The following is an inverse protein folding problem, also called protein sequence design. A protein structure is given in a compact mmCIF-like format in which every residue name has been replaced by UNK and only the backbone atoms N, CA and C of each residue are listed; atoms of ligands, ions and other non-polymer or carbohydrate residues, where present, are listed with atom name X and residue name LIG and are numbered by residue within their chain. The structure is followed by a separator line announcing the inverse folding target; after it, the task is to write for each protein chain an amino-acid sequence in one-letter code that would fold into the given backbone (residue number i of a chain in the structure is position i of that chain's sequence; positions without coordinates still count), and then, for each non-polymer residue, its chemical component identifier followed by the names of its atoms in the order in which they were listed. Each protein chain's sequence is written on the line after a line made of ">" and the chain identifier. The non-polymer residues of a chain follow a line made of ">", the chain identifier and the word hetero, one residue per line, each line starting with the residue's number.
data_IF_491743089154
#
_entry.id   IF_491743089154
#
_cell.length_a   1.000
_cell.length_b   1.000
_cell.length_c   1.000
_cell.angle_alpha   90.00
_cell.angle_beta   90.00
_cell.angle_gamma   90.00
#
_symmetry.space_group_name_H-M   'P 1'
#
loop_
_entity.id
_entity.type
_entity.pdbx_description
1 polymer ?
#
# COMPACT_ATOMS: atom_id res chain seq x y z
N UNK A 1 -4.71 10.04 -3.04
CA UNK A 1 -4.89 9.10 -3.25
C UNK A 1 -5.58 8.66 -4.82
N UNK A 2 -4.41 8.29 -5.70
CA UNK A 2 -4.47 8.57 -6.62
C UNK A 2 -5.60 7.21 -7.64
N UNK A 3 -5.67 6.00 -7.23
CA UNK A 3 -6.32 5.37 -7.66
C UNK A 3 -7.82 5.58 -7.18
N UNK A 4 -8.24 6.08 -6.41
CA UNK A 4 -9.75 6.02 -5.63
C UNK A 4 -10.57 7.43 -5.95
N UNK A 5 -9.77 8.47 -6.32
CA UNK A 5 -10.14 9.76 -6.89
C UNK A 5 -10.28 9.98 -8.47
N UNK A 6 -11.17 10.45 -8.67
CA UNK A 6 -11.52 10.99 -10.09
C UNK A 6 -11.62 12.77 -9.93
N UNK A 7 -11.50 12.91 -11.26
CA UNK A 7 -11.32 14.43 -11.51
C UNK A 7 -12.16 14.77 -12.59
N UNK A 8 -12.80 15.81 -12.39
CA UNK A 8 -13.61 16.41 -13.55
C UNK A 8 -11.90 17.88 -14.24
N UNK A 9 -11.51 17.80 -13.45
CA UNK A 9 -10.40 18.90 -14.47
C UNK A 9 -9.36 18.13 -15.00
N UNK A 10 -9.02 17.01 -14.48
CA UNK A 10 -7.67 16.47 -15.31
C UNK A 10 -8.73 14.89 -15.96
N UNK A 11 -8.72 14.92 -17.55
CA UNK A 11 -9.13 14.58 -18.66
C UNK A 11 -8.38 13.11 -18.20
N UNK A 12 -9.29 12.01 -18.11
CA UNK A 12 -8.99 10.59 -17.96
C UNK A 12 -8.60 10.07 -16.42
N UNK A 13 -8.50 11.37 -15.56
CA UNK A 13 -8.60 10.66 -14.42
C UNK A 13 -9.93 10.03 -13.59
N UNK A 14 -9.62 8.56 -13.93
CA UNK A 14 -11.26 7.89 -13.41
C UNK A 14 -10.53 6.95 -12.32
N UNK A 15 -11.60 6.70 -11.31
CA UNK A 15 -11.44 5.58 -10.27
C UNK A 15 -11.05 4.22 -10.43
N UNK A 16 -10.06 3.86 -9.97
CA UNK A 16 -9.88 2.33 -10.65
C UNK A 16 -10.86 1.33 -9.90
N UNK A 17 -10.94 0.22 -10.45
CA UNK A 17 -11.67 -0.89 -9.75
C UNK A 17 -10.42 -1.55 -8.38
N UNK A 18 -11.60 -2.12 -7.53
CA UNK A 18 -10.24 -2.09 -6.23
C UNK A 18 -9.49 -3.62 -6.84
N UNK A 19 -9.70 -4.40 -7.61
CA UNK A 19 -9.06 -5.47 -8.23
C UNK A 19 -7.83 -5.16 -8.79
N UNK A 20 -8.20 -4.17 -9.54
CA UNK A 20 -6.48 -3.53 -10.09
C UNK A 20 -5.93 -2.86 -9.22
N UNK A 21 -6.19 -2.26 -8.46
CA UNK A 21 -5.50 -1.67 -7.01
C UNK A 21 -4.73 -2.35 -6.64
N UNK A 22 -5.35 -4.03 -6.40
CA UNK A 22 -4.87 -5.00 -5.53
C UNK A 22 -3.73 -5.31 -6.68
N UNK A 23 -3.92 -5.39 -7.55
CA UNK A 23 -2.86 -6.55 -8.41
C UNK A 23 -1.77 -5.17 -8.00
N UNK A 24 -2.13 -4.18 -8.57
CA UNK A 24 -0.30 -3.02 -8.57
C UNK A 24 0.23 -3.03 -7.48
N UNK A 25 -0.56 -2.81 -5.97
CA UNK A 25 0.08 -2.75 -4.56
C UNK A 25 1.06 -4.18 -4.70
N UNK A 26 -0.06 -5.50 -4.88
CA UNK A 26 0.89 -6.72 -4.67
C UNK A 26 1.80 -6.89 -4.85
N UNK A 27 1.95 -5.91 -6.19
CA UNK A 27 2.88 -6.48 -7.71
C UNK A 27 4.01 -5.93 -7.17
N UNK A 28 4.07 -4.37 -6.66
CA UNK A 28 5.00 -3.44 -6.03
C UNK A 28 5.67 -3.98 -4.72
N UNK A 29 5.03 -4.70 -4.13
CA UNK A 29 5.32 -5.26 -2.67
C UNK A 29 6.12 -6.66 -3.11
N UNK A 30 6.40 -7.32 -3.95
CA UNK A 30 6.47 -8.80 -4.16
C UNK A 30 7.86 -8.05 -4.96
N UNK A 31 7.93 -7.11 -5.43
CA UNK A 31 9.14 -6.42 -6.21
C UNK A 31 10.28 -5.94 -5.33
N UNK A 32 9.67 -4.76 -4.37
CA UNK A 32 10.21 -4.88 -3.62
C UNK A 32 10.64 -5.43 -2.47
N UNK A 33 9.92 -6.65 -1.85
CA UNK A 33 10.49 -7.40 -1.14
C UNK A 33 11.67 -9.00 -1.67
N UNK A 34 11.68 -8.51 -2.96
CA UNK A 34 12.84 -9.44 -3.62
C UNK A 34 14.14 -8.54 -3.32
N UNK A 35 13.78 -6.98 -3.43
CA UNK A 35 14.75 -6.36 -3.36
C UNK A 35 15.44 -6.11 -2.02
N UNK A 36 14.92 -6.52 -1.00
CA UNK A 36 15.00 -6.08 -0.09
C UNK A 36 14.29 -4.80 0.76
N UNK A 37 13.57 -4.03 0.36
CA UNK A 37 13.32 -2.85 0.75
C UNK A 37 12.38 -2.63 0.61
N UNK A 38 12.18 -1.24 1.74
CA UNK A 38 10.84 -1.15 2.41
C UNK A 38 9.68 -0.76 1.14
N UNK A 39 8.62 -1.39 1.93
CA UNK A 39 6.79 -1.09 1.13
C UNK A 39 6.28 -0.24 1.86
N UNK A 40 5.94 1.17 1.41
CA UNK A 40 5.19 2.43 1.88
C UNK A 40 3.99 2.35 1.69
N UNK A 41 3.18 2.39 1.94
CA UNK A 41 1.18 2.98 1.47
C UNK A 41 0.79 3.64 2.33
N UNK A 42 0.67 5.05 1.47
CA UNK A 42 0.05 6.59 1.91
C UNK A 42 -1.41 5.94 2.05
N UNK A 43 -2.21 6.18 3.00
CA UNK A 43 -3.64 5.85 3.21
C UNK A 43 -4.99 6.94 3.72
N UNK A 44 -5.83 7.07 3.27
CA UNK A 44 -6.46 8.17 3.78
C UNK A 44 -7.99 7.48 4.54
N UNK A 45 -7.86 7.25 6.09
CA UNK A 45 -9.51 7.13 6.29
C UNK A 45 -10.63 7.15 5.75
N UNK A 46 -11.02 7.95 4.70
CA UNK A 46 -12.09 8.70 4.35
C UNK A 46 -12.21 7.79 2.93
N UNK A 47 -11.41 7.25 2.34
CA UNK A 47 -11.16 7.13 0.82
C UNK A 47 -10.52 5.43 1.14
N UNK A 48 -9.85 4.57 2.55
CA UNK A 48 -9.22 3.08 1.91
C UNK A 48 -10.66 2.98 3.42
N UNK A 49 -11.49 3.38 3.88
CA UNK A 49 -12.87 2.93 5.21
C UNK A 49 -13.79 2.38 4.02
N UNK A 50 -13.83 2.68 3.06
CA UNK A 50 -15.09 2.30 2.25
C UNK A 50 -14.92 0.67 2.54
N UNK A 51 -16.44 -0.07 2.09
CA UNK A 51 -16.55 -1.70 2.48
C UNK A 51 -15.45 -2.16 1.48
N UNK A 52 -15.86 -2.01 0.48
CA UNK A 52 -15.01 -2.68 -0.71
C UNK A 52 -13.52 -2.44 -0.96
N UNK A 53 -13.19 -1.49 -0.47
CA UNK A 53 -11.35 -0.71 -0.34
C UNK A 53 -11.16 -1.05 1.02
N UNK A 54 -12.01 -1.68 2.38
CA UNK A 54 -11.03 -2.28 3.50
C UNK A 54 -10.80 -3.58 3.30
N UNK A 55 -11.49 -4.22 2.81
CA UNK A 55 -11.83 -5.82 2.36
C UNK A 55 -10.18 -6.14 1.14
N UNK A 56 -10.61 -5.12 0.25
CA UNK A 56 -9.01 -5.00 -0.43
C UNK A 56 -7.56 -5.13 0.74
N UNK A 57 -7.84 -3.68 1.43
CA UNK A 57 -6.74 -3.36 2.15
C UNK A 57 -6.18 -5.14 3.38
N UNK A 58 -7.25 -5.75 3.83
CA UNK A 58 -7.35 -7.38 4.46
C UNK A 58 -6.73 -7.80 3.59
N UNK A 59 -7.33 -8.49 2.51
CA UNK A 59 -6.42 -8.59 1.14
C UNK A 59 -5.29 -8.66 1.29
N UNK A 60 -4.88 -7.46 1.02
CA UNK A 60 -3.61 -6.86 0.55
C UNK A 60 -1.96 -7.48 2.30
N UNK A 61 -2.90 -7.09 3.27
CA UNK A 61 -2.16 -7.74 4.32
C UNK A 61 -2.13 -8.81 4.78
N UNK A 62 -2.90 -9.92 4.16
CA UNK A 62 -3.15 -11.10 4.05
C UNK A 62 -1.77 -11.54 3.43
N UNK A 63 -1.90 -11.00 1.58
CA UNK A 63 -0.57 -11.43 1.29
C UNK A 63 0.62 -11.29 1.54
N UNK A 64 1.22 -9.59 2.19
CA UNK A 64 2.33 -9.97 2.95
C UNK A 64 2.59 -10.36 3.68
N UNK A 65 1.57 -10.72 4.94
CA UNK A 65 1.95 -12.02 5.83
C UNK A 65 2.19 -13.17 5.48
N UNK A 66 1.91 -13.70 4.27
CA UNK A 66 2.54 -14.96 3.60
C UNK A 66 3.97 -14.99 3.79
N UNK A 67 5.19 -14.00 4.32
CA UNK A 67 6.36 -13.89 3.96
C UNK A 67 6.55 -13.55 4.86
N UNK A 68 7.63 -14.74 5.70
CA UNK A 68 8.03 -14.88 7.17
C UNK A 68 9.18 -13.79 7.47
N UNK A 69 10.15 -13.18 6.67
CA UNK A 69 10.79 -12.31 6.37
C UNK A 69 10.12 -10.81 6.55
N UNK A 70 8.84 -10.70 5.88
CA UNK A 70 7.84 -9.24 5.96
C UNK A 70 7.55 -8.97 7.09
N UNK A 71 8.12 -7.51 8.20
CA UNK A 71 7.97 -7.15 9.00
C UNK A 71 6.67 -5.65 8.84
N UNK A 72 5.74 -5.49 9.57
CA UNK A 72 5.03 -4.08 9.55
C UNK A 72 5.59 -3.77 10.69
N UNK A 73 6.13 -1.83 10.15
CA UNK A 73 6.98 -1.42 11.25
C UNK A 73 5.99 0.16 11.37
N UNK A 74 5.82 0.97 12.54
CA UNK A 74 5.62 2.16 12.57
C UNK A 74 6.76 2.80 11.84
N UNK A 75 6.53 3.69 10.97
CA UNK A 75 7.45 5.18 10.68
C UNK A 75 8.78 5.58 11.65
N UNK A 76 7.99 6.40 12.72
CA UNK A 76 8.64 6.29 13.80
C UNK A 76 9.65 5.83 14.24
N UNK A 77 9.46 4.18 14.68
CA UNK A 77 10.22 3.31 15.15
C UNK A 77 11.42 3.03 14.23
N UNK A 78 10.93 2.79 12.82
CA UNK A 78 11.68 2.40 11.90
C UNK A 78 13.30 3.79 11.26
N UNK A 79 12.77 5.04 11.59
CA UNK A 79 13.48 6.18 11.75
C UNK A 79 14.42 6.21 12.44
N UNK A 80 13.57 5.74 13.67
CA UNK A 80 15.24 5.78 15.45
C UNK A 80 16.10 4.48 14.82
N UNK A 81 15.75 3.65 14.55
CA UNK A 81 16.62 2.37 13.93
C UNK A 81 17.31 2.79 13.13
N UNK A 82 16.53 3.50 11.70
CA UNK A 82 17.80 3.71 10.93
C UNK A 82 18.67 4.81 11.42
N UNK A 83 18.80 5.36 12.03
CA UNK A 83 19.27 6.95 12.66
C UNK A 83 20.65 6.10 13.29
N UNK A 84 20.54 5.13 14.21
CA UNK A 84 21.78 4.52 14.71
C UNK A 84 22.65 3.34 13.78
N UNK A 85 21.58 3.55 12.60
CA UNK A 85 22.68 2.60 11.70
C UNK A 85 23.41 3.31 10.40
N UNK A 86 23.36 4.61 10.49
CA UNK A 86 23.71 5.28 9.36
C UNK A 86 25.27 6.02 10.19
#
# INVERSE_FOLDING_TARGET
>A
APFFLYSIQLVGRVMMPPSAVFEHWSAEFDQLHAERKAFVLAMHPQIIGRPSRITLLDRLIQHMRRHEDARFYRCDRLALELKDTL
#
